data_IF_150828612014
#
_entry.id   IF_150828612014
#
_cell.length_a   1.000
_cell.length_b   1.000
_cell.length_c   1.000
_cell.angle_alpha   90.00
_cell.angle_beta   90.00
_cell.angle_gamma   90.00
#
_symmetry.space_group_name_H-M   'P 1'
#
loop_
_entity.id
_entity.type
_entity.pdbx_description
1 polymer ?
#
# COMPACT_ATOMS: atom_id res chain seq x y z
N UNK A 1 -2.78 17.69 47.19
CA UNK A 1 -2.17 19.32 48.01
C UNK A 1 -3.78 19.57 48.90
N UNK A 2 -3.22 19.83 50.03
CA UNK A 2 -4.18 19.45 51.22
C UNK A 2 -5.65 20.69 50.78
N UNK A 3 -6.78 19.81 50.59
CA UNK A 3 -7.57 21.24 50.83
C UNK A 3 -7.62 22.21 51.63
N UNK A 4 -7.63 23.62 51.69
CA UNK A 4 -7.45 24.39 52.64
C UNK A 4 -8.81 23.82 53.42
N UNK A 5 -8.45 23.94 54.98
CA UNK A 5 -9.34 23.62 55.70
C UNK A 5 -10.70 24.39 55.67
N UNK A 6 -11.86 23.39 55.01
CA UNK A 6 -13.13 24.42 55.13
C UNK A 6 -13.32 25.20 56.39
N UNK A 7 -13.95 26.23 56.58
CA UNK A 7 -13.74 27.10 58.02
C UNK A 7 -14.67 25.63 58.84
N UNK A 8 -14.21 25.65 59.84
CA UNK A 8 -15.18 25.44 61.19
C UNK A 8 -16.68 26.29 61.61
N UNK A 9 -17.56 25.53 61.04
CA UNK A 9 -18.74 25.59 60.73
C UNK A 9 -19.57 25.46 62.27
N UNK A 10 -19.72 25.79 63.15
CA UNK A 10 -19.95 25.30 64.47
C UNK A 10 -21.29 25.17 64.87
N UNK A 11 -21.86 25.81 63.48
CA UNK A 11 -23.85 24.82 63.47
C UNK A 11 -23.86 23.79 62.71
N UNK A 12 -24.61 22.77 62.96
CA UNK A 12 -24.46 21.68 62.20
C UNK A 12 -25.57 21.72 61.12
N UNK A 13 -26.65 22.45 61.03
CA UNK A 13 -27.98 23.09 60.94
C UNK A 13 -27.32 23.56 59.10
N UNK A 14 -26.46 24.65 59.52
CA UNK A 14 -25.95 25.43 58.53
C UNK A 14 -24.99 25.17 57.61
N UNK A 15 -24.01 23.78 58.11
CA UNK A 15 -23.00 23.21 57.61
C UNK A 15 -23.67 21.89 56.46
N UNK A 16 -24.90 22.04 56.83
CA UNK A 16 -25.99 21.12 55.86
C UNK A 16 -26.03 21.85 55.07
N UNK A 17 -26.66 22.84 55.32
CA UNK A 17 -27.17 23.68 54.25
C UNK A 17 -26.03 24.11 53.32
N UNK A 18 -25.09 24.26 53.44
CA UNK A 18 -23.93 24.96 52.56
C UNK A 18 -23.53 23.83 52.10
N UNK A 19 -23.02 22.40 52.70
CA UNK A 19 -22.96 21.71 51.55
C UNK A 19 -23.89 21.14 50.53
N UNK A 20 -25.19 21.17 50.65
CA UNK A 20 -26.37 21.06 49.57
C UNK A 20 -26.21 22.13 48.62
N UNK A 21 -25.87 23.31 49.33
CA UNK A 21 -25.33 24.81 47.92
C UNK A 21 -24.42 23.99 47.21
N UNK A 22 -22.68 22.90 48.03
CA UNK A 22 -22.37 22.97 47.07
C UNK A 22 -22.19 21.81 46.02
N UNK A 23 -23.45 20.89 45.79
CA UNK A 23 -23.27 19.90 45.05
C UNK A 23 -23.47 20.58 43.63
N UNK A 24 -22.69 19.88 42.84
CA UNK A 24 -22.89 20.35 41.58
C UNK A 24 -24.04 19.39 40.60
N UNK A 25 -24.49 20.33 39.58
CA UNK A 25 -25.23 19.52 38.10
C UNK A 25 -26.55 19.55 38.81
N UNK A 26 -27.88 19.16 37.50
CA UNK A 26 -28.77 19.50 37.38
C UNK A 26 -29.76 18.85 38.47
N UNK A 27 -29.00 17.75 39.68
CA UNK A 27 -29.82 17.87 40.82
C UNK A 27 -29.76 18.23 41.47
N UNK A 28 -29.11 19.52 41.50
CA UNK A 28 -28.79 20.74 42.87
C UNK A 28 -29.92 21.91 43.00
N UNK A 29 -29.74 22.70 43.88
CA UNK A 29 -30.68 23.70 44.50
C UNK A 29 -30.47 24.76 43.29
N UNK A 30 -31.98 25.14 42.31
CA UNK A 30 -31.90 26.09 41.28
C UNK A 30 -31.20 27.62 42.17
N UNK A 31 -30.57 28.32 41.27
CA UNK A 31 -29.96 29.45 41.63
C UNK A 31 -30.80 30.97 42.30
N UNK A 32 -32.14 30.45 42.48
CA UNK A 32 -33.25 31.18 42.93
C UNK A 32 -33.41 30.79 44.46
N UNK A 33 -33.28 29.20 44.22
CA UNK A 33 -33.32 28.11 45.99
C UNK A 33 -32.36 28.36 46.77
N UNK A 34 -30.90 28.69 45.77
CA UNK A 34 -29.92 28.81 46.54
C UNK A 34 -30.09 30.63 46.95
N UNK A 35 -30.15 31.58 46.40
CA UNK A 35 -30.68 32.51 46.96
C UNK A 35 -31.39 32.73 48.42
N UNK A 36 -32.68 31.88 47.69
CA UNK A 36 -33.82 32.32 48.92
C UNK A 36 -33.11 31.09 50.11
N UNK A 37 -32.10 30.12 50.32
CA UNK A 37 -31.50 29.47 51.30
C UNK A 37 -30.77 30.45 51.95
N UNK A 38 -30.22 31.27 51.32
CA UNK A 38 -28.71 31.70 51.65
C UNK A 38 -29.35 33.04 52.44
N UNK A 39 -30.52 33.86 51.39
CA UNK A 39 -31.38 34.88 52.74
C UNK A 39 -31.73 34.46 53.52
N UNK A 40 -32.28 33.28 53.79
CA UNK A 40 -32.85 32.82 55.34
C UNK A 40 -31.84 32.23 55.88
N UNK A 41 -30.99 32.09 55.99
CA UNK A 41 -29.55 31.93 56.45
C UNK A 41 -28.96 32.92 57.49
N UNK A 42 -28.81 33.83 56.14
CA UNK A 42 -28.01 35.31 57.26
C UNK A 42 -29.28 35.91 58.21
N UNK A 43 -30.26 36.38 57.68
CA UNK A 43 -31.47 36.40 58.89
C UNK A 43 -31.69 36.28 59.94
N UNK A 44 -31.15 34.89 60.26
CA UNK A 44 -31.22 34.10 61.85
C UNK A 44 -30.12 34.91 62.74
N UNK A 45 -29.20 35.57 62.53
CA UNK A 45 -28.17 36.21 63.35
C UNK A 45 -27.42 36.86 62.63
N UNK A 46 -26.44 38.18 62.83
CA UNK A 46 -25.37 38.64 62.08
C UNK A 46 -24.27 38.34 62.23
N UNK A 47 -23.92 37.16 63.54
CA UNK A 47 -22.66 36.07 63.01
C UNK A 47 -22.57 35.18 62.08
N UNK A 48 -24.15 34.32 61.91
CA UNK A 48 -24.37 33.98 60.91
C UNK A 48 -24.22 34.26 59.00
N UNK A 49 -24.21 36.05 59.32
CA UNK A 49 -23.93 36.07 58.38
C UNK A 49 -22.66 36.19 57.78
N UNK A 50 -21.85 37.23 58.75
CA UNK A 50 -20.50 36.64 58.20
C UNK A 50 -19.54 35.46 58.07
N UNK A 51 -20.28 34.47 58.88
CA UNK A 51 -19.67 32.77 58.52
C UNK A 51 -20.36 32.53 56.93
N UNK A 52 -21.56 32.77 56.48
CA UNK A 52 -21.12 32.70 54.81
C UNK A 52 -21.24 33.26 54.24
N UNK A 53 -21.05 34.65 54.27
CA UNK A 53 -20.44 35.40 53.62
C UNK A 53 -18.79 34.97 53.08
N UNK A 54 -18.43 34.53 54.47
CA UNK A 54 -16.70 34.38 54.79
C UNK A 54 -16.87 32.72 53.91
N UNK A 55 -17.72 32.25 54.28
CA UNK A 55 -17.86 30.12 53.04
C UNK A 55 -18.13 31.35 51.57
N UNK A 56 -19.08 31.62 51.52
CA UNK A 56 -19.25 32.11 49.85
C UNK A 56 -18.13 32.52 49.23
N UNK A 57 -17.37 33.55 49.67
CA UNK A 57 -15.69 34.03 49.13
C UNK A 57 -14.48 32.60 49.28
N UNK A 58 -14.91 31.66 50.37
CA UNK A 58 -14.14 30.92 50.60
C UNK A 58 -13.96 29.68 49.02
N UNK A 59 -15.36 29.62 48.85
CA UNK A 59 -15.90 28.87 47.88
C UNK A 59 -15.43 29.57 46.75
N UNK A 60 -16.20 30.60 46.60
CA UNK A 60 -15.41 31.24 44.81
C UNK A 60 -13.78 30.88 44.83
N UNK A 61 -13.23 31.56 46.34
CA UNK A 61 -12.03 31.41 46.03
C UNK A 61 -11.01 30.13 45.27
N UNK A 62 -11.52 29.14 46.31
CA UNK A 62 -11.61 27.30 45.57
C UNK A 62 -12.00 27.18 44.32
N UNK A 63 -13.04 27.53 44.30
CA UNK A 63 -13.15 27.12 42.35
C UNK A 63 -12.64 28.38 41.56
N UNK A 64 -12.40 29.42 41.55
CA UNK A 64 -11.28 30.42 40.89
C UNK A 64 -10.05 29.64 40.39
N UNK A 65 -9.83 28.74 41.95
CA UNK A 65 -8.17 28.73 41.90
C UNK A 65 -8.21 27.03 41.26
N UNK A 66 -9.21 26.35 41.40
CA UNK A 66 -9.44 25.10 40.76
C UNK A 66 -9.48 25.28 39.25
N UNK A 67 -10.32 25.88 38.69
CA UNK A 67 -10.83 26.46 37.47
C UNK A 67 -9.41 26.98 36.84
N UNK A 68 -8.31 27.82 37.42
CA UNK A 68 -7.22 28.37 37.30
C UNK A 68 -6.01 26.86 36.93
N UNK A 69 -6.61 25.90 37.73
CA UNK A 69 -5.21 24.90 37.84
C UNK A 69 -5.84 23.93 36.55
N UNK A 70 -7.13 23.70 36.31
CA UNK A 70 -7.35 23.04 35.25
C UNK A 70 -7.20 23.41 34.22
N UNK A 71 -7.30 25.16 33.89
CA UNK A 71 -7.33 25.65 32.61
C UNK A 71 -5.95 25.58 32.42
N UNK A 72 -4.29 25.89 33.41
CA UNK A 72 -3.26 25.37 33.35
C UNK A 72 -2.64 24.16 32.95
N UNK A 73 -3.62 23.22 33.66
CA UNK A 73 -3.33 21.65 32.96
C UNK A 73 -3.54 21.49 31.73
N UNK A 74 -4.62 22.03 31.28
CA UNK A 74 -4.94 22.08 29.92
C UNK A 74 -4.22 22.75 28.42
N UNK A 75 -3.76 23.23 29.14
CA UNK A 75 -2.59 24.49 28.65
C UNK A 75 -1.37 23.17 28.11
N UNK A 76 -1.15 22.94 29.34
CA UNK A 76 0.52 21.95 29.31
C UNK A 76 -0.01 20.98 28.84
N UNK A 77 -1.17 19.97 28.51
CA UNK A 77 -1.66 18.81 27.56
C UNK A 77 -1.49 19.54 25.94
N UNK A 78 -1.82 20.57 25.94
CA UNK A 78 -2.20 21.21 24.35
C UNK A 78 -0.53 21.75 24.07
N UNK A 79 0.21 21.88 24.74
CA UNK A 79 1.93 22.07 24.53
C UNK A 79 2.46 20.86 24.14
N UNK A 80 2.19 19.59 25.19
CA UNK A 80 2.53 18.84 24.64
C UNK A 80 1.73 17.94 23.56
N UNK A 81 0.53 17.92 23.30
CA UNK A 81 -0.05 17.21 21.98
C UNK A 81 0.82 17.90 21.18
N UNK A 82 1.16 19.73 20.60
CA UNK A 82 1.76 20.12 19.74
C UNK A 82 3.11 19.47 19.50
N UNK A 83 3.64 19.82 20.92
CA UNK A 83 5.08 19.10 20.75
C UNK A 83 5.06 17.56 19.69
N UNK A 84 4.53 16.82 20.43
CA UNK A 84 4.45 15.60 19.88
C UNK A 84 3.87 14.92 18.11
N UNK A 85 3.02 16.07 17.72
CA UNK A 85 2.40 16.38 16.41
C UNK A 85 3.24 17.15 15.66
N UNK A 86 3.96 18.21 15.75
CA UNK A 86 4.52 19.04 15.18
C UNK A 86 5.96 18.38 14.69
N UNK A 87 6.20 18.89 13.58
CA UNK A 87 7.10 18.58 12.34
C UNK A 87 8.41 19.15 12.73
N UNK A 88 9.82 17.82 12.53
CA UNK A 88 9.39 16.93 11.64
C UNK A 88 8.81 15.52 11.68
N UNK A 89 8.30 15.17 10.56
CA UNK A 89 7.32 14.15 10.61
C UNK A 89 8.14 12.88 9.76
N UNK A 90 8.48 11.48 10.21
CA UNK A 90 9.15 10.98 9.70
C UNK A 90 8.57 9.65 9.03
N UNK A 91 9.33 9.26 7.52
CA UNK A 91 8.40 7.98 6.40
C UNK A 91 8.41 7.09 6.83
N UNK A 92 7.80 6.01 6.77
CA UNK A 92 7.43 4.22 7.19
C UNK A 92 6.77 3.91 6.28
N UNK A 93 7.00 2.67 6.11
CA UNK A 93 6.21 1.82 5.84
C UNK A 93 5.10 0.78 6.72
N UNK A 94 3.84 1.03 6.15
CA UNK A 94 3.01 0.33 7.01
C UNK A 94 2.95 -1.42 6.66
N UNK A 95 2.97 -2.13 7.75
CA UNK A 95 3.38 -3.72 7.54
C UNK A 95 2.21 -5.08 7.73
N UNK A 96 1.61 -4.38 8.45
CA UNK A 96 0.55 -5.10 9.31
C UNK A 96 -0.46 -4.81 10.38
N UNK A 97 -1.33 -5.36 10.93
CA UNK A 97 -2.02 -4.94 11.88
C UNK A 97 -1.28 -5.86 13.45
N UNK A 98 -1.30 -5.81 14.39
CA UNK A 98 -0.89 -6.21 15.42
C UNK A 98 -2.31 -6.91 16.12
N UNK A 99 -2.26 -8.44 16.05
CA UNK A 99 -3.57 -8.64 16.62
C UNK A 99 -3.44 -8.28 18.07
N UNK A 100 -5.06 -8.54 18.29
CA UNK A 100 -5.55 -8.32 19.66
C UNK A 100 -5.48 -6.51 20.16
N UNK A 101 -5.26 -6.13 19.02
CA UNK A 101 -4.76 -4.68 19.90
C UNK A 101 -5.09 -3.60 18.50
N UNK A 102 -6.02 -2.77 18.82
CA UNK A 102 -6.88 -1.91 17.73
C UNK A 102 -6.15 -1.01 17.43
N UNK A 103 -5.73 -0.55 18.19
CA UNK A 103 -4.58 1.06 18.17
C UNK A 103 -2.88 0.34 17.61
N UNK A 104 -2.45 -0.63 17.55
CA UNK A 104 -1.47 -1.23 17.33
C UNK A 104 -1.14 -1.43 15.86
N UNK A 105 0.15 -1.20 15.31
CA UNK A 105 0.47 -1.73 13.84
C UNK A 105 1.84 -2.01 14.10
N UNK A 106 2.42 -2.71 12.67
CA UNK A 106 3.94 -2.88 12.33
C UNK A 106 4.07 -2.46 11.45
N UNK A 107 5.00 -1.36 12.10
CA UNK A 107 5.76 -0.64 10.75
C UNK A 107 7.31 -0.89 10.36
N UNK A 108 7.75 -0.72 9.46
CA UNK A 108 9.12 -0.33 8.91
C UNK A 108 9.26 0.96 8.80
N UNK A 109 11.20 1.26 9.52
CA UNK A 109 11.51 2.67 9.38
C UNK A 109 12.85 2.30 9.42
N UNK A 110 13.45 3.19 8.20
CA UNK A 110 14.71 2.97 8.64
C UNK A 110 15.75 1.50 8.36
N UNK A 111 14.95 0.33 8.14
CA UNK A 111 15.10 -1.34 7.43
C UNK A 111 15.07 -1.71 9.46
N UNK A 112 14.48 -1.12 10.35
CA UNK A 112 13.85 -1.68 11.34
C UNK A 112 12.82 -1.69 11.74
N UNK A 113 11.76 -2.70 12.10
CA UNK A 113 10.37 -2.94 12.05
C UNK A 113 9.91 -2.26 13.67
N UNK A 114 8.86 -1.33 13.71
CA UNK A 114 8.34 -1.21 15.53
C UNK A 114 6.79 -1.47 15.14
N UNK A 115 6.31 -1.73 16.69
CA UNK A 115 4.94 -1.44 16.66
C UNK A 115 4.91 -0.42 17.17
N UNK A 116 3.61 0.41 16.71
CA UNK A 116 3.75 1.84 16.62
C UNK A 116 2.06 2.30 17.19
N UNK A 117 1.48 3.02 17.59
CA UNK A 117 -0.07 3.54 17.56
C UNK A 117 -0.47 4.11 16.65
N UNK A 118 -1.30 4.03 16.16
CA UNK A 118 -2.27 4.66 15.97
C UNK A 118 -2.80 6.21 16.28
N UNK A 119 -2.99 7.26 15.89
CA UNK A 119 -3.43 8.58 16.08
C UNK A 119 -4.98 8.44 15.92
N UNK A 120 -5.46 9.21 16.74
CA UNK A 120 -6.89 9.32 16.73
C UNK A 120 -7.47 9.99 14.68
N UNK A 121 -8.45 9.08 14.28
CA UNK A 121 -9.26 9.40 13.29
C UNK A 121 -8.54 8.97 12.69
N UNK A 122 -7.22 7.63 12.68
CA UNK A 122 -7.00 6.80 11.44
C UNK A 122 -7.44 5.79 11.96
N UNK A 123 -8.40 5.22 10.83
CA UNK A 123 -8.58 3.79 10.84
C UNK A 123 -7.29 2.90 10.27
N UNK A 124 -7.15 1.72 11.05
CA UNK A 124 -6.25 0.55 10.30
C UNK A 124 -7.00 -0.49 9.18
N UNK A 125 -8.46 0.12 8.43
CA UNK A 125 -8.75 -0.47 7.68
C UNK A 125 -8.66 0.69 6.14
N UNK A 126 -7.93 1.52 7.04
CA UNK A 126 -7.92 2.81 5.71
C UNK A 126 -6.17 2.39 4.63
N UNK A 127 -5.48 1.77 5.60
CA UNK A 127 -3.95 1.38 5.62
C UNK A 127 -3.98 -0.09 4.51
N UNK A 128 -3.17 -0.29 3.98
CA UNK A 128 -3.26 -1.08 2.97
C UNK A 128 -1.39 -1.35 2.89
N UNK A 129 -0.70 -2.96 3.12
CA UNK A 129 0.72 -3.42 3.19
C UNK A 129 1.16 -2.57 2.22
N UNK A 130 2.63 -1.76 2.52
CA UNK A 130 3.51 -1.24 2.05
C UNK A 130 3.30 -0.13 1.94
N UNK A 131 2.00 0.62 2.18
CA UNK A 131 1.11 2.51 2.13
C UNK A 131 2.96 3.09 3.10
N UNK A 132 2.98 4.45 2.47
CA UNK A 132 3.53 5.11 3.61
C UNK A 132 2.91 5.96 3.98
N UNK A 133 3.10 5.78 5.18
CA UNK A 133 2.66 6.62 6.82
C UNK A 133 3.93 7.48 7.37
N UNK A 134 3.37 8.66 7.75
CA UNK A 134 3.78 9.35 9.07
C UNK A 134 4.22 9.22 9.95
N UNK A 135 5.37 8.94 10.93
CA UNK A 135 5.43 8.84 12.08
C UNK A 135 5.66 10.24 12.61
N UNK A 136 5.21 10.38 14.02
CA UNK A 136 6.17 11.58 15.20
C UNK A 136 7.58 11.44 15.43
N UNK A 137 8.19 12.53 16.01
CA UNK A 137 9.56 12.55 16.10
C UNK A 137 9.89 11.71 16.95
N UNK A 138 9.02 10.94 18.54
CA UNK A 138 9.30 9.68 19.03
C UNK A 138 9.24 8.45 18.49
N UNK A 139 8.91 8.37 16.85
CA UNK A 139 8.54 6.96 15.68
C UNK A 139 7.80 5.85 16.61
N UNK A 140 7.23 6.58 17.24
CA UNK A 140 5.63 5.21 18.48
C UNK A 140 4.31 5.93 17.63
N UNK A 141 3.91 6.45 17.13
CA UNK A 141 2.80 7.34 16.61
C UNK A 141 2.64 7.34 15.20
N UNK A 142 1.82 6.95 14.36
CA UNK A 142 1.37 7.01 13.28
C UNK A 142 0.68 8.52 13.18
N UNK A 143 1.40 9.77 12.56
CA UNK A 143 0.31 10.47 12.75
C UNK A 143 -0.78 10.66 11.25
N UNK A 144 -0.83 10.04 10.48
CA UNK A 144 -0.87 9.83 9.53
C UNK A 144 -0.78 9.14 7.85
N UNK A 145 -1.48 8.71 7.19
CA UNK A 145 -1.15 8.46 5.73
C UNK A 145 -0.56 9.21 4.91
N UNK A 146 0.47 8.49 4.16
CA UNK A 146 0.91 9.85 3.02
C UNK A 146 0.76 9.22 1.24
N UNK A 147 -0.05 10.04 1.18
CA UNK A 147 -1.01 9.53 -0.05
C UNK A 147 -0.45 10.41 -1.35
N UNK A 148 -0.32 10.63 -2.77
CA UNK A 148 0.04 9.22 -2.82
C UNK A 148 1.41 8.54 -2.53
N UNK A 149 1.69 7.52 -2.61
CA UNK A 149 3.17 6.83 -1.56
C UNK A 149 4.37 7.58 -2.46
N UNK A 150 5.59 7.68 -1.65
CA UNK A 150 6.40 7.99 -1.88
C UNK A 150 7.12 7.41 -2.78
N UNK A 151 8.10 6.91 -4.04
CA UNK A 151 8.70 6.66 -4.90
C UNK A 151 9.97 5.95 -3.94
N UNK A 152 9.92 4.80 -3.23
CA UNK A 152 11.38 4.79 -3.02
C UNK A 152 11.98 4.12 -3.68
N UNK A 153 13.43 4.25 -3.37
CA UNK A 153 14.58 3.37 -4.19
C UNK A 153 13.95 2.33 -3.82
N UNK A 154 14.05 1.20 -5.46
CA UNK A 154 13.60 -0.03 -5.09
C UNK A 154 14.41 -0.93 -6.27
N UNK A 155 14.70 -2.22 -6.06
CA UNK A 155 14.72 -3.07 -7.16
C UNK A 155 13.89 -3.47 -7.97
N UNK A 156 14.22 -4.42 -8.88
CA UNK A 156 13.56 -4.57 -10.24
C UNK A 156 13.28 -6.18 -9.96
N UNK A 157 12.73 -7.51 -9.80
CA UNK A 157 12.82 -8.31 -10.01
C UNK A 157 11.95 -9.06 -11.46
N UNK A 158 11.95 -10.70 -11.56
CA UNK A 158 11.21 -11.12 -12.21
C UNK A 158 9.94 -12.15 -11.39
N UNK A 159 9.09 -12.14 -11.51
CA UNK A 159 8.14 -12.92 -11.10
C UNK A 159 8.04 -14.45 -11.65
N UNK A 160 8.38 -15.33 -10.91
CA UNK A 160 8.37 -16.62 -10.84
C UNK A 160 7.33 -17.26 -11.14
N UNK A 161 6.65 -18.06 -9.64
CA UNK A 161 5.29 -18.22 -9.51
C UNK A 161 5.23 -17.63 -7.87
N UNK A 162 3.99 -18.17 -7.23
CA UNK A 162 3.58 -17.95 -5.85
C UNK A 162 3.56 -18.74 -5.54
N UNK A 163 3.29 -18.77 -3.80
CA UNK A 163 3.07 -19.67 -3.06
C UNK A 163 1.82 -19.90 -2.37
N UNK A 164 1.36 -20.87 -2.10
CA UNK A 164 0.28 -21.42 -1.13
C UNK A 164 0.02 -20.19 -0.47
N UNK A 165 0.79 -19.76 0.33
CA UNK A 165 0.21 -18.59 1.64
C UNK A 165 0.13 -17.14 0.99
N UNK A 166 0.09 -17.02 -0.57
CA UNK A 166 0.02 -15.73 -1.32
C UNK A 166 1.76 -14.92 -1.31
N UNK A 167 2.74 -15.66 -0.80
CA UNK A 167 4.29 -15.34 -0.94
C UNK A 167 4.59 -15.27 -2.44
N UNK A 168 5.27 -14.36 -3.38
CA UNK A 168 5.72 -14.21 -4.33
C UNK A 168 7.10 -14.85 -4.27
N UNK A 169 7.88 -15.65 -5.38
CA UNK A 169 9.06 -16.09 -5.86
C UNK A 169 9.48 -14.97 -6.36
N UNK A 170 9.93 -14.61 -6.09
CA UNK A 170 11.09 -13.83 -7.61
C UNK A 170 12.36 -13.65 -7.91
N UNK A 171 12.85 -13.47 -9.06
CA UNK A 171 14.34 -13.80 -9.53
C UNK A 171 15.26 -12.46 -9.43
N UNK A 172 15.64 -12.26 -8.11
CA UNK A 172 16.71 -11.27 -8.22
C UNK A 172 17.73 -10.66 -8.47
N UNK A 173 18.28 -10.52 -9.69
CA UNK A 173 19.60 -11.08 -10.51
C UNK A 173 19.89 -12.06 -10.21
N UNK A 174 20.98 -12.91 -9.97
CA UNK A 174 21.75 -14.26 -10.06
C UNK A 174 20.51 -14.83 -8.76
N UNK A 175 19.70 -14.62 -7.54
CA UNK A 175 19.16 -15.12 -6.35
C UNK A 175 18.01 -14.98 -6.68
N UNK A 176 16.92 -15.95 -6.04
CA UNK A 176 15.62 -16.53 -5.94
C UNK A 176 15.52 -15.95 -4.49
N UNK A 177 14.41 -14.75 -4.03
CA UNK A 177 13.71 -14.40 -2.93
C UNK A 177 12.67 -14.50 -3.22
N UNK A 178 12.14 -14.21 -1.33
CA UNK A 178 10.72 -14.07 -1.47
C UNK A 178 10.37 -12.93 -0.73
N UNK A 179 9.07 -12.34 -1.42
CA UNK A 179 8.42 -11.17 -0.94
C UNK A 179 6.72 -11.28 -1.28
N UNK A 180 6.12 -9.95 -0.36
CA UNK A 180 4.95 -10.17 0.01
C UNK A 180 4.83 -9.38 -1.32
N UNK A 181 3.28 -9.79 -1.54
CA UNK A 181 2.33 -8.42 -2.94
C UNK A 181 1.82 -7.27 -1.70
N UNK A 182 1.91 -6.16 -1.92
CA UNK A 182 2.04 -4.71 -1.85
C UNK A 182 1.41 -4.06 -2.18
N UNK A 183 0.45 -3.11 -1.94
CA UNK A 183 -0.73 -1.95 -2.82
C UNK A 183 -1.47 -3.05 -4.14
N UNK A 184 -0.97 -2.22 -4.97
CA UNK A 184 -2.14 -2.44 -6.17
C UNK A 184 -1.76 -4.28 -6.75
N UNK A 185 -0.24 -4.35 -6.49
CA UNK A 185 0.16 -5.88 -6.81
C UNK A 185 -0.51 -6.94 -6.03
N UNK A 186 -0.94 -6.73 -4.94
CA UNK A 186 -1.87 -8.02 -4.35
C UNK A 186 -3.25 -8.40 -4.99
N UNK A 187 -4.01 -7.64 -5.66
CA UNK A 187 -4.69 -7.85 -6.18
C UNK A 187 -4.75 -8.03 -8.18
N UNK A 188 -3.37 -7.65 -8.41
CA UNK A 188 -3.34 -7.95 -9.93
C UNK A 188 -2.60 -9.54 -9.90
N UNK A 189 -3.50 -9.72 -11.34
CA UNK A 189 -2.65 -11.31 -12.03
C UNK A 189 -0.78 -11.28 -12.45
N UNK A 190 -0.60 -11.81 -11.99
CA UNK A 190 0.96 -12.06 -12.21
C UNK A 190 1.00 -13.05 -13.21
N UNK A 191 1.94 -13.52 -14.20
CA UNK A 191 2.74 -14.37 -15.09
C UNK A 191 3.94 -14.34 -14.86
N UNK A 192 4.32 -15.50 -15.29
CA UNK A 192 5.45 -15.98 -15.24
C UNK A 192 6.55 -14.60 -15.94
N UNK A 193 7.88 -14.98 -15.52
CA UNK A 193 8.34 -13.40 -16.35
C UNK A 193 8.22 -11.80 -16.26
N UNK A 194 7.12 -11.44 -15.39
CA UNK A 194 6.42 -10.37 -15.38
C UNK A 194 7.29 -9.64 -14.61
N UNK A 195 7.73 -8.37 -14.87
CA UNK A 195 9.11 -7.46 -14.03
C UNK A 195 8.09 -6.71 -13.00
N UNK A 196 8.74 -6.89 -12.15
CA UNK A 196 8.24 -6.11 -10.67
C UNK A 196 8.92 -5.14 -9.71
N UNK A 197 8.41 -4.18 -9.56
CA UNK A 197 9.27 -2.91 -8.20
C UNK A 197 8.87 -3.65 -7.06
N UNK A 198 9.96 -3.92 -6.55
CA UNK A 198 10.00 -4.47 -4.94
C UNK A 198 11.43 -3.93 -4.05
N UNK A 199 11.21 -3.97 -2.64
CA UNK A 199 12.03 -3.67 -1.48
C UNK A 199 12.61 -5.18 -1.16
N UNK A 200 13.84 -5.29 -1.20
CA UNK A 200 14.65 -6.00 -0.43
C UNK A 200 14.88 -6.09 1.22
N UNK A 201 14.58 -4.89 1.44
CA UNK A 201 14.70 -4.72 2.96
C UNK A 201 13.30 -4.99 3.56
N UNK A 202 12.27 -5.19 3.09
CA UNK A 202 11.33 -4.94 3.78
C UNK A 202 10.25 -5.98 3.47
N UNK A 203 11.02 -6.88 1.88
CA UNK A 203 10.72 -8.00 1.15
C UNK A 203 9.49 -7.84 0.84
N UNK A 204 9.19 -6.74 -0.03
CA UNK A 204 7.64 -6.26 -0.44
C UNK A 204 7.85 -5.81 -1.56
N UNK A 205 7.00 -5.98 -2.71
CA UNK A 205 6.64 -6.22 -3.99
C UNK A 205 5.31 -5.50 -4.14
N UNK A 206 5.29 -4.05 -5.34
CA UNK A 206 4.51 -3.04 -4.92
C UNK A 206 3.83 -2.58 -6.53
N UNK A 207 4.44 -3.06 -7.30
CA UNK A 207 3.84 -2.91 -8.55
C UNK A 207 4.26 -3.99 -9.70
N UNK A 208 3.45 -3.63 -10.82
CA UNK A 208 4.19 -4.67 -11.90
C UNK A 208 4.40 -3.36 -12.72
N UNK A 209 5.68 -4.22 -13.49
CA UNK A 209 6.41 -2.96 -14.31
C UNK A 209 6.14 -3.15 -15.54
N UNK A 210 5.28 -2.10 -16.75
CA UNK A 210 5.51 -2.63 -18.15
C UNK A 210 6.61 -3.23 -18.56
N UNK A 211 6.09 -3.84 -19.35
CA UNK A 211 7.32 -4.84 -20.41
C UNK A 211 7.75 -4.22 -20.89
N UNK A 212 8.83 -3.15 -21.15
CA UNK A 212 9.49 -2.40 -22.07
C UNK A 212 9.97 -3.31 -22.95
N UNK A 213 9.53 -3.71 -24.32
CA UNK A 213 9.34 -4.52 -25.37
C UNK A 213 11.28 -4.26 -25.41
N UNK A 214 11.79 -5.80 -25.03
CA UNK A 214 13.52 -5.69 -25.48
C UNK A 214 13.49 -5.40 -26.76
N UNK A 215 13.92 -3.97 -27.25
CA UNK A 215 14.04 -3.24 -28.59
C UNK A 215 14.97 -3.72 -29.32
N UNK A 216 15.18 -5.24 -29.68
CA UNK A 216 16.36 -5.61 -29.88
C UNK A 216 15.58 -6.81 -30.96
N UNK A 217 15.00 -7.96 -30.43
CA UNK A 217 14.99 -9.09 -31.15
C UNK A 217 13.66 -9.95 -31.60
N UNK A 218 12.65 -9.22 -30.92
CA UNK A 218 11.03 -10.01 -31.34
C UNK A 218 10.02 -8.96 -31.71
N UNK A 219 9.39 -9.72 -32.46
CA UNK A 219 7.89 -9.22 -32.88
C UNK A 219 7.77 -8.18 -33.80
N UNK A 220 8.12 -8.21 -34.70
CA UNK A 220 7.06 -7.15 -36.26
C UNK A 220 6.04 -7.95 -36.40
N UNK A 221 5.12 -6.93 -35.93
CA UNK A 221 3.75 -7.03 -37.07
C UNK A 221 4.11 -7.97 -38.31
N UNK A 222 2.64 -8.94 -38.51
CA UNK A 222 2.52 -9.36 -39.71
C UNK A 222 3.67 -9.23 -40.96
N UNK A 223 4.48 -9.65 -41.74
CA UNK A 223 5.23 -8.78 -42.56
C UNK A 223 4.45 -8.87 -44.08
N UNK A 224 4.49 -7.93 -44.45
CA UNK A 224 3.94 -7.42 -45.75
C UNK A 224 4.17 -8.40 -47.30
N UNK A 225 5.87 -8.51 -46.87
CA UNK A 225 5.73 -9.48 -48.24
C UNK A 225 5.02 -10.78 -48.20
N UNK A 226 4.84 -11.08 -50.03
CA UNK A 226 3.81 -11.91 -50.51
C UNK A 226 5.08 -13.15 -51.07
N UNK A 227 4.26 -14.10 -51.86
CA UNK A 227 4.47 -14.81 -52.37
C UNK A 227 4.48 -14.21 -53.68
N UNK A 228 3.84 -13.41 -54.10
CA UNK A 228 3.79 -13.01 -55.49
C UNK A 228 5.29 -12.16 -55.85
N UNK A 229 6.00 -11.67 -54.78
CA UNK A 229 7.10 -11.18 -54.30
C UNK A 229 8.54 -11.74 -55.02
N UNK A 230 8.04 -12.84 -55.45
CA UNK A 230 9.11 -14.30 -55.07
C UNK A 230 9.25 -14.77 -56.10
N UNK A 231 9.92 -14.45 -56.96
CA UNK A 231 10.79 -15.25 -58.40
C UNK A 231 11.19 -16.49 -58.59
N UNK A 232 10.95 -16.85 -59.42
CA UNK A 232 11.38 -18.28 -59.83
C UNK A 232 11.48 -19.83 -58.83
N UNK A 233 10.49 -19.48 -57.51
CA UNK A 233 10.82 -20.67 -56.35
C UNK A 233 9.47 -21.32 -56.24
N UNK A 234 8.36 -21.20 -57.14
CA UNK A 234 7.15 -21.90 -57.31
C UNK A 234 6.89 -23.24 -56.71
N UNK A 235 7.69 -23.87 -56.77
CA UNK A 235 7.54 -25.67 -56.60
C UNK A 235 8.68 -25.77 -55.13
N UNK A 236 9.06 -24.49 -54.32
CA UNK A 236 9.63 -24.84 -53.34
C UNK A 236 8.68 -23.63 -52.55
N UNK A 237 8.20 -23.27 -52.72
CA UNK A 237 6.77 -22.01 -51.88
C UNK A 237 5.72 -23.05 -52.14
N UNK A 238 5.28 -23.75 -52.70
CA UNK A 238 4.18 -25.22 -52.85
C UNK A 238 4.74 -26.00 -51.87
N UNK A 239 5.84 -26.99 -51.75
CA UNK A 239 6.08 -27.60 -50.61
C UNK A 239 5.98 -27.11 -49.48
N UNK A 240 6.92 -25.65 -49.06
CA UNK A 240 6.68 -25.25 -47.74
C UNK A 240 5.26 -24.81 -47.67
N UNK A 241 4.18 -24.43 -47.97
CA UNK A 241 3.25 -24.72 -47.92
C UNK A 241 2.42 -25.58 -47.72
N UNK A 242 2.25 -26.31 -48.75
CA UNK A 242 1.52 -27.90 -48.09
C UNK A 242 2.15 -28.89 -46.63
N UNK A 243 3.74 -28.71 -46.53
CA UNK A 243 4.01 -28.67 -45.40
C UNK A 243 3.74 -28.20 -44.24
N UNK A 244 2.99 -26.89 -43.70
CA UNK A 244 2.25 -26.58 -42.90
C UNK A 244 0.63 -26.04 -42.95
N UNK A 245 0.02 -26.36 -44.22
CA UNK A 245 -1.19 -26.37 -44.39
C UNK A 245 -1.67 -27.59 -42.92
N UNK A 246 -1.72 -28.42 -43.53
CA UNK A 246 -2.49 -29.31 -42.91
C UNK A 246 -2.37 -29.17 -41.34
N UNK A 247 -1.32 -29.08 -40.66
CA UNK A 247 -1.09 -28.53 -39.52
C UNK A 247 -1.96 -27.44 -38.76
N UNK A 248 -2.34 -25.82 -39.29
CA UNK A 248 -2.72 -25.26 -39.34
C UNK A 248 -4.22 -24.86 -39.72
N UNK A 249 -4.34 -25.26 -41.12
CA UNK A 249 -5.99 -25.57 -41.46
C UNK A 249 -6.69 -26.59 -40.44
N UNK A 250 -6.28 -27.76 -40.27
CA UNK A 250 -6.86 -29.04 -40.38
C UNK A 250 -6.27 -29.81 -38.83
N UNK A 251 -6.45 -28.90 -37.65
CA UNK A 251 -5.75 -28.96 -36.53
C UNK A 251 -6.52 -30.69 -35.99
N UNK A 252 -7.83 -30.92 -36.31
CA UNK A 252 -8.43 -31.73 -35.59
C UNK A 252 -8.25 -33.06 -36.11
N UNK A 253 -7.67 -33.20 -37.60
CA UNK A 253 -7.39 -34.07 -38.37
C UNK A 253 -5.89 -34.83 -37.87
N UNK A 254 -4.71 -33.84 -38.06
CA UNK A 254 -3.72 -34.19 -37.54
C UNK A 254 -3.77 -34.80 -36.16
N UNK A 255 -4.60 -34.71 -34.94
CA UNK A 255 -5.26 -35.11 -34.00
C UNK A 255 -5.93 -36.41 -34.31
N UNK A 256 -7.04 -36.71 -34.47
CA UNK A 256 -7.35 -38.04 -35.13
C UNK A 256 -6.77 -38.45 -35.49
N UNK A 257 -5.17 -38.95 -36.76
CA UNK A 257 -4.56 -39.48 -37.21
C UNK A 257 -3.29 -39.41 -36.47
N UNK A 258 -3.12 -38.68 -35.41
CA UNK A 258 -1.87 -38.75 -34.77
C UNK A 258 -0.60 -38.41 -35.42
N UNK A 259 -0.75 -37.44 -36.65
CA UNK A 259 0.19 -37.14 -37.36
C UNK A 259 1.30 -36.67 -36.91
N UNK A 260 2.74 -36.38 -37.25
CA UNK A 260 4.06 -35.69 -36.33
C UNK A 260 3.27 -34.34 -37.23
N UNK A 261 3.75 -33.60 -35.81
CA UNK A 261 3.59 -31.91 -35.84
C UNK A 261 4.67 -31.71 -36.46
N UNK A 262 4.96 -30.74 -37.95
CA UNK A 262 6.44 -30.50 -38.26
C UNK A 262 6.38 -29.57 -37.43
N UNK A 263 7.46 -29.56 -36.69
CA UNK A 263 8.52 -28.93 -35.80
C UNK A 263 9.24 -27.44 -36.18
N UNK A 264 9.41 -27.68 -37.70
CA UNK A 264 10.82 -26.90 -37.75
C UNK A 264 10.88 -27.22 -39.77
N UNK A 265 11.65 -26.26 -40.30
CA UNK A 265 12.04 -26.38 -41.83
C UNK A 265 12.91 -25.84 -42.13
N UNK A 266 14.21 -26.16 -42.72
CA UNK A 266 15.51 -26.02 -43.11
C UNK A 266 15.74 -25.67 -44.32
N UNK A 267 16.17 -23.96 -44.54
CA UNK A 267 16.19 -23.33 -45.58
C UNK A 267 17.55 -23.19 -46.42
N UNK A 268 17.94 -24.29 -47.12
CA UNK A 268 19.44 -24.20 -47.45
C UNK A 268 19.87 -23.59 -49.04
N UNK A 269 20.98 -22.90 -49.17
CA UNK A 269 21.60 -23.00 -50.56
C UNK A 269 22.28 -21.88 -50.28
N UNK A 270 22.85 -21.16 -51.88
CA UNK A 270 23.31 -20.01 -51.75
C UNK A 270 22.82 -18.47 -51.17
N UNK A 271 23.85 -17.60 -50.65
CA UNK A 271 23.18 -17.05 -49.88
C UNK A 271 22.55 -15.63 -51.09
N UNK A 272 21.44 -14.70 -50.96
CA UNK A 272 20.74 -13.83 -51.68
C UNK A 272 19.89 -14.34 -52.75
N UNK A 273 19.53 -15.97 -52.40
CA UNK A 273 18.50 -16.88 -53.00
C UNK A 273 17.07 -16.51 -52.27
N UNK A 274 16.84 -15.69 -51.58
CA UNK A 274 15.39 -14.91 -51.08
C UNK A 274 14.94 -15.93 -49.98
N UNK A 275 15.96 -16.53 -48.96
CA UNK A 275 15.73 -17.45 -47.82
C UNK A 275 14.74 -16.74 -46.78
N UNK A 276 15.00 -15.33 -46.26
CA UNK A 276 14.65 -14.75 -45.36
C UNK A 276 13.41 -14.20 -45.97
N UNK A 277 13.18 -14.01 -47.64
CA UNK A 277 11.84 -13.36 -48.12
C UNK A 277 10.81 -14.40 -48.06
N UNK A 278 11.26 -15.67 -48.39
CA UNK A 278 10.29 -16.55 -48.05
C UNK A 278 9.96 -17.14 -46.84
N UNK A 279 10.59 -16.74 -45.76
CA UNK A 279 10.22 -17.21 -44.83
C UNK A 279 9.04 -15.43 -44.23
N UNK A 280 9.46 -14.14 -44.69
CA UNK A 280 8.63 -13.44 -44.34
C UNK A 280 6.96 -13.75 -44.99
N UNK A 281 7.16 -13.80 -46.13
CA UNK A 281 6.12 -14.08 -46.87
C UNK A 281 5.15 -15.71 -46.67
N UNK A 282 5.90 -16.43 -46.07
CA UNK A 282 4.92 -17.45 -45.51
C UNK A 282 4.45 -17.10 -43.91
N UNK A 283 5.15 -16.15 -43.15
CA UNK A 283 4.37 -15.79 -41.96
C UNK A 283 3.27 -14.86 -42.75
N UNK A 284 3.27 -14.16 -43.30
CA UNK A 284 2.53 -13.10 -43.76
C UNK A 284 1.21 -14.24 -44.27
N UNK A 285 1.54 -15.15 -45.58
CA UNK A 285 0.01 -16.02 -45.79
C UNK A 285 -0.62 -16.66 -44.54
N UNK A 286 0.65 -17.24 -43.43
CA UNK A 286 0.12 -17.90 -42.06
C UNK A 286 -0.95 -17.03 -41.32
N UNK A 287 -0.51 -15.27 -41.33
CA UNK A 287 -1.52 -14.61 -40.67
C UNK A 287 -3.08 -14.59 -41.67
N UNK A 288 -2.76 -14.48 -42.59
CA UNK A 288 -4.14 -14.36 -44.24
C UNK A 288 -4.67 -15.72 -43.96
N UNK A 289 -4.40 -16.93 -43.19
CA UNK A 289 -4.90 -18.36 -43.42
C UNK A 289 -5.49 -18.77 -42.04
N UNK A 290 -4.81 -17.74 -40.90
CA UNK A 290 -5.27 -17.57 -39.08
C UNK A 290 -6.57 -16.74 -38.82
N UNK A 291 -7.73 -17.61 -38.37
CA UNK A 291 -8.86 -17.05 -37.68
C UNK A 291 -8.38 -15.83 -37.45
N UNK A 292 -7.41 -15.43 -36.48
CA UNK A 292 -7.28 -13.57 -36.22
C UNK A 292 -6.77 -12.79 -37.18
N UNK A 293 -7.07 -13.12 -38.65
CA UNK A 293 -6.01 -12.36 -39.44
C UNK A 293 -4.58 -11.74 -39.04
N UNK A 294 -3.56 -12.75 -38.17
CA UNK A 294 -3.04 -11.76 -37.77
C UNK A 294 -2.19 -13.25 -37.49
N UNK A 295 -0.35 -12.72 -37.94
CA UNK A 295 0.88 -13.61 -37.38
C UNK A 295 2.12 -12.44 -36.73
N UNK A 296 2.60 -13.66 -36.14
CA UNK A 296 4.26 -12.85 -35.04
C UNK A 296 4.96 -13.62 -35.59
N UNK A 297 6.19 -12.74 -36.71
CA UNK A 297 7.01 -13.25 -37.12
C UNK A 297 7.98 -12.63 -36.10
N UNK A 298 9.37 -13.56 -36.22
CA UNK A 298 10.48 -13.46 -35.19
C UNK A 298 11.96 -13.79 -36.01
N UNK A 299 12.30 -12.99 -36.07
CA UNK A 299 13.57 -12.74 -36.96
C UNK A 299 14.69 -12.81 -36.01
N UNK A 300 15.73 -13.59 -35.89
CA UNK A 300 16.71 -13.76 -35.16
C UNK A 300 17.98 -14.15 -36.32
N UNK A 301 19.07 -13.28 -36.27
CA UNK A 301 19.76 -12.63 -36.92
C UNK A 301 21.42 -13.85 -35.77
N UNK A 302 21.44 -15.10 -35.79
CA UNK A 302 22.72 -15.68 -35.28
C UNK A 302 23.88 -14.92 -34.25
N UNK A 303 23.87 -13.55 -35.01
CA UNK A 303 24.75 -12.48 -33.94
C UNK A 303 24.42 -11.90 -33.44
N UNK A 304 22.89 -12.25 -32.90
CA UNK A 304 21.94 -11.44 -31.47
C UNK A 304 21.51 -12.34 -30.60
N UNK A 305 22.23 -13.57 -30.98
CA UNK A 305 21.88 -14.80 -29.82
C UNK A 305 23.15 -14.39 -29.00
N UNK A 306 24.28 -13.66 -29.60
CA UNK A 306 25.94 -13.97 -28.95
C UNK A 306 25.85 -12.56 -27.80
N UNK A 307 25.34 -12.66 -26.46
CA UNK A 307 26.05 -11.54 -25.52
C UNK A 307 27.76 -11.72 -25.40
N UNK A 308 28.77 -10.59 -25.46
CA UNK A 308 29.28 -10.68 -24.67
C UNK A 308 30.08 -11.23 -23.37
N UNK A 309 28.98 -11.78 -22.77
CA UNK A 309 29.11 -11.61 -21.35
C UNK A 309 28.54 -13.36 -21.51
N UNK A 310 29.55 -14.03 -20.60
CA UNK A 310 29.60 -15.90 -20.43
C UNK A 310 28.21 -16.16 -19.44
N UNK A 311 27.03 -16.83 -20.30
CA UNK A 311 25.76 -17.43 -19.64
C UNK A 311 24.93 -16.80 -20.60
N UNK A 312 24.73 -15.81 -21.01
CA UNK A 312 23.53 -14.46 -21.06
C UNK A 312 23.34 -15.23 -22.27
N UNK A 313 23.88 -16.32 -23.07
CA UNK A 313 22.96 -16.35 -24.76
C UNK A 313 22.21 -17.34 -24.57
N UNK A 314 22.01 -18.20 -23.38
CA UNK A 314 20.86 -19.10 -23.05
C UNK A 314 19.82 -18.12 -22.74
N UNK A 315 19.57 -17.24 -22.08
CA UNK A 315 19.01 -16.80 -21.46
C UNK A 315 17.70 -15.19 -22.30
N UNK A 316 18.59 -14.94 -23.53
CA UNK A 316 18.22 -14.28 -24.67
C UNK A 316 17.44 -14.99 -25.92
#
# INVERSE_FOLDING_TARGET
>A
MPRRQRPDIPDPELQALLERLSEPGPDGPTLNEQLELLQAARSRAPEIAAVVDRWLVGELDDLRYGLAEARAYQAELRKLHDRLTSPPWYPAAYLMPVEGTPDKVLVACGGAQRVVNLAEGISRDDLSVGDDVLLNQELNVVLRPLTPNVTRACEVAEFQHALSDGRLVLKARESEVIARAAGGLAIETLGCGDRVRWDPTLALAFEKLPRTADSGHFLSETPTESFADIGGLDEQIERLQQSVRLHMLYPELVQRYRLRRVGAALLVGPPGTGKTLIARALARWLGEQSRGGRSRFMHIKPAALHSLWYGQSEAN
#
